data_IF_908798270946
#
_entry.id   IF_908798270946
#
_cell.length_a   1.000
_cell.length_b   1.000
_cell.length_c   1.000
_cell.angle_alpha   90.00
_cell.angle_beta   90.00
_cell.angle_gamma   90.00
#
_symmetry.space_group_name_H-M   'P 1'
#
loop_
_entity.id
_entity.type
_entity.pdbx_description
1 polymer ?
#
# COMPACT_ATOMS: atom_id res chain seq x y z
N UNK A 1 -51.49 -53.22 2.07
CA UNK A 1 -49.94 -53.06 0.82
C UNK A 1 -50.02 -51.66 1.00
N UNK A 2 -48.94 -51.06 1.31
CA UNK A 2 -48.56 -49.72 1.43
C UNK A 2 -46.99 -49.60 1.53
N UNK A 3 -46.37 -49.06 0.56
CA UNK A 3 -44.72 -49.34 0.30
C UNK A 3 -44.50 -47.70 1.08
N UNK A 4 -44.33 -47.14 1.62
CA UNK A 4 -44.18 -46.00 1.83
C UNK A 4 -42.45 -45.61 1.55
N UNK A 5 -41.98 -44.82 0.40
CA UNK A 5 -41.17 -44.69 -0.67
C UNK A 5 -40.62 -43.58 0.65
N UNK A 6 -39.31 -43.77 1.45
CA UNK A 6 -38.50 -42.92 2.22
C UNK A 6 -37.39 -41.94 1.20
N UNK A 7 -37.92 -41.43 0.88
CA UNK A 7 -37.42 -39.62 -0.04
C UNK A 7 -36.31 -39.60 0.75
N UNK A 8 -34.77 -40.14 0.49
CA UNK A 8 -33.26 -39.55 0.50
C UNK A 8 -32.65 -38.09 0.62
N UNK A 9 -33.16 -37.40 2.10
CA UNK A 9 -33.09 -36.29 1.55
C UNK A 9 -31.47 -35.86 0.58
N UNK A 10 -31.58 -34.93 -0.23
CA UNK A 10 -30.15 -34.84 -1.03
C UNK A 10 -29.97 -33.30 -0.67
N UNK A 11 -28.50 -33.18 -0.03
CA UNK A 11 -28.11 -31.80 0.17
C UNK A 11 -28.15 -30.53 -1.17
N UNK A 12 -28.51 -29.74 -0.83
CA UNK A 12 -28.46 -28.84 -1.62
C UNK A 12 -27.26 -27.90 -2.63
N UNK A 13 -27.00 -28.77 -3.74
CA UNK A 13 -25.64 -28.52 -4.33
C UNK A 13 -24.96 -26.90 -5.02
N UNK A 14 -24.57 -26.09 -4.06
CA UNK A 14 -24.92 -25.17 -4.79
C UNK A 14 -23.57 -24.99 -6.03
N UNK A 15 -23.92 -24.12 -7.41
CA UNK A 15 -23.42 -23.97 -8.29
C UNK A 15 -21.87 -23.96 -7.68
N UNK A 16 -20.60 -24.66 -8.11
CA UNK A 16 -19.51 -24.25 -8.07
C UNK A 16 -18.64 -23.02 -8.16
N UNK A 17 -19.49 -22.14 -9.67
CA UNK A 17 -18.84 -21.41 -10.22
C UNK A 17 -19.04 -19.99 -9.44
N UNK A 18 -19.57 -19.86 -7.83
CA UNK A 18 -19.70 -18.81 -7.34
C UNK A 18 -17.81 -18.06 -6.63
N UNK A 19 -17.60 -19.51 -6.56
CA UNK A 19 -15.89 -19.15 -5.75
C UNK A 19 -14.78 -18.68 -6.64
N UNK A 20 -15.04 -18.44 -8.00
CA UNK A 20 -13.70 -17.07 -8.98
C UNK A 20 -14.57 -16.01 -9.15
N UNK A 21 -15.54 -15.51 -8.14
CA UNK A 21 -15.57 -14.45 -8.25
C UNK A 21 -15.03 -13.29 -7.53
N UNK A 22 -13.81 -12.68 -8.47
CA UNK A 22 -12.98 -12.00 -8.20
C UNK A 22 -13.67 -10.57 -7.55
N UNK A 23 -14.15 -10.59 -6.20
CA UNK A 23 -15.01 -9.55 -5.42
C UNK A 23 -13.91 -7.65 -5.52
N UNK A 24 -12.68 -7.99 -5.71
CA UNK A 24 -11.87 -6.88 -5.56
C UNK A 24 -12.00 -6.13 -6.98
N UNK A 25 -12.33 -6.80 -8.34
CA UNK A 25 -12.81 -6.13 -9.74
C UNK A 25 -14.12 -5.20 -9.12
N UNK A 26 -15.19 -6.08 -8.63
CA UNK A 26 -16.09 -5.12 -8.45
C UNK A 26 -15.91 -3.69 -7.64
N UNK A 27 -15.94 -2.56 -8.98
CA UNK A 27 -15.60 -0.97 -8.41
C UNK A 27 -16.89 -0.72 -7.94
N UNK A 28 -17.79 -1.36 -8.04
CA UNK A 28 -19.42 -0.97 -6.97
C UNK A 28 -19.27 -2.07 -5.88
N UNK A 29 -18.83 -2.69 -5.28
CA UNK A 29 -19.11 -3.16 -3.70
C UNK A 29 -18.03 -1.94 -2.71
N UNK A 30 -16.55 -1.08 -3.56
CA UNK A 30 -16.34 -0.26 -2.30
C UNK A 30 -17.29 0.74 -1.54
N UNK A 31 -17.16 0.60 -0.40
CA UNK A 31 -17.77 1.47 0.96
C UNK A 31 -17.79 3.11 0.16
N UNK A 32 -18.49 2.99 0.34
CA UNK A 32 -18.95 4.94 -0.50
C UNK A 32 -18.12 6.00 0.35
N UNK A 33 -16.69 6.19 0.05
CA UNK A 33 -15.95 6.97 0.73
C UNK A 33 -13.89 6.41 0.61
N UNK A 34 -14.13 5.44 -0.22
CA UNK A 34 -12.64 5.03 -0.46
C UNK A 34 -11.87 5.72 -1.55
N UNK A 35 -11.69 6.50 -1.89
CA UNK A 35 -10.94 7.11 -3.13
C UNK A 35 -9.95 6.12 -3.18
N UNK A 36 -9.63 4.95 -4.45
CA UNK A 36 -8.82 4.20 -4.75
C UNK A 36 -7.55 5.00 -4.68
N UNK A 37 -6.59 4.26 -4.36
CA UNK A 37 -5.17 5.01 -4.51
C UNK A 37 -4.74 5.11 -5.89
N UNK A 38 -5.14 5.99 -7.08
CA UNK A 38 -4.35 5.72 -8.08
C UNK A 38 -2.95 5.96 -8.30
N UNK A 39 -1.95 5.36 -8.36
CA UNK A 39 -0.56 5.22 -8.70
C UNK A 39 -0.30 6.81 -8.94
N UNK A 40 0.23 7.20 -8.49
CA UNK A 40 1.15 8.37 -8.27
C UNK A 40 2.62 8.67 -8.63
N UNK A 41 3.04 8.63 -10.19
CA UNK A 41 4.07 8.99 -10.74
C UNK A 41 5.04 9.59 -9.84
N UNK A 42 6.40 9.12 -9.25
CA UNK A 42 7.21 9.54 -8.86
C UNK A 42 8.03 10.63 -9.68
N UNK A 43 7.82 12.04 -9.38
CA UNK A 43 8.96 12.71 -10.03
C UNK A 43 9.67 13.38 -9.37
N UNK A 44 11.11 13.04 -9.12
CA UNK A 44 12.41 13.21 -8.44
C UNK A 44 12.84 14.13 -8.46
N UNK A 45 12.34 15.55 -7.93
CA UNK A 45 13.70 16.96 -8.02
C UNK A 45 14.27 16.72 -6.83
N UNK A 46 15.21 17.27 -6.63
CA UNK A 46 16.16 17.71 -6.11
C UNK A 46 16.79 19.07 -5.87
N UNK A 47 16.76 19.46 -4.83
CA UNK A 47 17.03 20.98 -4.21
C UNK A 47 17.01 20.95 -2.66
N UNK A 48 18.43 21.11 -2.25
CA UNK A 48 19.11 22.15 -1.75
C UNK A 48 18.97 22.49 -0.34
N UNK A 49 20.02 22.77 0.20
CA UNK A 49 20.41 22.96 1.60
C UNK A 49 19.83 24.41 1.96
N UNK A 50 19.36 24.39 3.38
CA UNK A 50 19.44 25.71 4.21
C UNK A 50 19.66 27.31 3.98
N UNK A 51 19.23 28.53 4.94
CA UNK A 51 18.95 28.27 6.20
C UNK A 51 17.67 29.03 6.89
N UNK A 52 17.67 29.05 8.23
CA UNK A 52 16.96 29.52 9.44
C UNK A 52 16.18 30.74 9.33
N UNK A 53 14.81 30.74 9.81
CA UNK A 53 14.42 31.90 10.61
C UNK A 53 13.13 31.35 11.63
N UNK A 54 13.74 31.79 12.50
CA UNK A 54 12.45 31.89 13.93
C UNK A 54 12.06 33.34 13.41
N UNK A 55 10.62 33.60 13.77
CA UNK A 55 10.36 34.54 14.86
C UNK A 55 9.00 34.58 16.02
N UNK A 56 9.65 35.19 16.93
CA UNK A 56 9.15 35.57 17.99
C UNK A 56 7.43 35.04 18.92
N UNK A 57 7.19 35.59 19.64
CA UNK A 57 5.28 35.18 20.39
C UNK A 57 5.19 36.78 19.73
N UNK A 58 3.63 36.49 20.05
CA UNK A 58 2.46 37.73 21.18
C UNK A 58 1.89 38.28 19.20
N UNK A 59 0.33 38.24 19.26
CA UNK A 59 -0.55 38.35 20.26
C UNK A 59 -1.79 38.32 20.01
N UNK A 60 -2.21 38.26 21.05
CA UNK A 60 -3.79 37.50 21.35
C UNK A 60 -4.38 38.92 21.01
N UNK A 61 -5.38 38.70 19.63
CA UNK A 61 -6.59 40.13 18.94
C UNK A 61 -7.92 39.69 19.71
N UNK A 62 -7.76 40.06 20.69
CA UNK A 62 -9.52 40.37 21.47
C UNK A 62 -10.33 40.25 20.45
N UNK A 63 -11.45 39.58 19.71
CA UNK A 63 -12.30 39.94 18.71
C UNK A 63 -13.27 40.36 19.23
N UNK A 64 -13.70 41.57 19.51
CA UNK A 64 -15.53 41.60 20.02
C UNK A 64 -16.29 40.68 19.53
N UNK A 65 -17.17 39.76 19.86
CA UNK A 65 -18.35 39.27 19.36
C UNK A 65 -19.15 39.77 18.60
N UNK A 66 -19.23 39.86 17.56
CA UNK A 66 -20.51 40.31 16.90
C UNK A 66 -21.64 39.47 16.91
N UNK A 67 -22.74 40.07 17.98
CA UNK A 67 -23.73 39.79 18.39
C UNK A 67 -24.93 39.34 16.85
N UNK A 68 -25.39 38.14 16.32
CA UNK A 68 -26.24 38.38 15.50
C UNK A 68 -27.63 38.31 16.31
N UNK A 69 -28.05 39.42 15.74
CA UNK A 69 -29.61 39.21 15.52
C UNK A 69 -30.86 39.04 15.19
N UNK A 70 -30.47 37.84 15.13
CA UNK A 70 -31.27 36.91 14.24
C UNK A 70 -32.72 36.60 14.84
N UNK A 71 -33.95 36.99 14.57
CA UNK A 71 -35.09 36.59 15.10
C UNK A 71 -34.67 35.38 15.04
N UNK A 72 -35.36 34.43 16.51
CA UNK A 72 -35.19 33.03 16.65
C UNK A 72 -36.65 32.53 17.30
N UNK A 73 -37.09 31.49 16.47
CA UNK A 73 -38.49 31.45 16.75
C UNK A 73 -38.26 29.77 18.10
N UNK A 74 -38.80 30.10 19.03
CA UNK A 74 -38.93 29.25 20.13
C UNK A 74 -39.89 27.38 19.58
N UNK A 75 -39.12 26.64 19.39
CA UNK A 75 -39.62 25.41 19.06
C UNK A 75 -39.80 24.38 20.10
N UNK A 76 -39.28 24.73 21.26
CA UNK A 76 -39.46 23.83 22.49
C UNK A 76 -39.01 24.82 24.09
N UNK A 77 -39.50 24.45 25.66
CA UNK A 77 -38.90 25.74 25.96
C UNK A 77 -37.48 25.29 26.50
N UNK A 78 -36.62 24.64 26.21
CA UNK A 78 -35.04 24.76 26.06
C UNK A 78 -34.39 24.79 24.66
N UNK A 79 -34.79 24.82 23.63
CA UNK A 79 -34.53 24.80 22.60
C UNK A 79 -34.67 26.00 21.40
N UNK A 80 -34.30 27.18 21.18
CA UNK A 80 -34.65 28.00 20.00
C UNK A 80 -34.02 27.62 18.64
N UNK A 81 -34.37 27.35 17.52
CA UNK A 81 -34.44 27.05 16.11
C UNK A 81 -34.07 28.51 15.32
N UNK A 82 -33.27 28.76 14.50
CA UNK A 82 -33.17 29.79 13.30
C UNK A 82 -34.55 29.45 12.83
N UNK A 83 -34.57 30.73 12.63
CA UNK A 83 -36.39 30.21 11.24
C UNK A 83 -36.26 29.97 9.84
N UNK A 84 -34.61 30.07 9.48
CA UNK A 84 -34.55 29.39 7.96
C UNK A 84 -34.57 28.23 7.45
N UNK A 85 -34.69 27.25 9.01
CA UNK A 85 -34.72 25.55 8.71
C UNK A 85 -33.27 24.79 8.51
N UNK A 86 -32.78 25.33 8.74
CA UNK A 86 -31.52 24.65 8.13
C UNK A 86 -30.54 24.43 9.43
N UNK A 87 -30.81 23.41 10.24
CA UNK A 87 -30.20 23.02 11.49
C UNK A 87 -28.38 22.38 11.31
N UNK A 88 -27.27 23.75 10.99
CA UNK A 88 -26.14 23.32 10.70
C UNK A 88 -25.94 22.54 11.68
N UNK A 89 -24.54 21.78 11.60
CA UNK A 89 -24.00 20.14 11.42
C UNK A 89 -23.56 20.74 13.29
N UNK A 90 -24.01 19.42 14.51
CA UNK A 90 -23.41 20.06 15.67
C UNK A 90 -21.85 19.42 15.45
N UNK A 91 -21.02 20.98 16.70
CA UNK A 91 -19.40 20.53 16.77
C UNK A 91 -19.10 19.41 16.76
N UNK A 92 -18.21 19.08 16.01
CA UNK A 92 -17.61 17.60 16.52
C UNK A 92 -16.85 17.51 16.86
N UNK A 93 -17.28 16.53 18.16
CA UNK A 93 -15.78 16.61 19.18
C UNK A 93 -14.45 16.30 18.91
N UNK A 94 -13.37 17.30 19.55
CA UNK A 94 -11.95 17.10 19.12
C UNK A 94 -11.68 15.58 19.45
N UNK A 95 -10.42 15.08 18.83
CA UNK A 95 -10.24 13.82 19.08
C UNK A 95 -9.42 13.55 20.49
N UNK A 96 -8.62 14.44 21.25
CA UNK A 96 -8.11 14.62 22.16
C UNK A 96 -9.20 14.46 23.27
N UNK A 97 -10.55 14.96 23.09
CA UNK A 97 -11.30 14.51 24.14
C UNK A 97 -12.30 13.31 24.08
N UNK A 98 -12.25 12.75 22.75
CA UNK A 98 -12.61 11.16 22.91
C UNK A 98 -11.23 10.50 23.36
N UNK A 99 -9.77 10.00 22.71
CA UNK A 99 -9.41 9.46 22.87
C UNK A 99 -8.47 9.96 24.13
N UNK A 100 -8.95 10.48 25.05
CA UNK A 100 -8.57 10.30 26.67
C UNK A 100 -7.95 9.20 27.18
N UNK A 101 -7.06 8.50 27.00
CA UNK A 101 -6.15 7.12 27.99
C UNK A 101 -6.95 7.29 29.06
N UNK A 102 -7.67 6.23 29.66
CA UNK A 102 -8.20 6.05 30.74
C UNK A 102 -7.20 5.89 31.67
N UNK A 103 -6.64 6.52 32.38
CA UNK A 103 -5.49 7.30 33.40
C UNK A 103 -4.62 5.96 33.91
N UNK A 104 -3.67 6.07 32.99
CA UNK A 104 -2.79 4.95 33.18
C UNK A 104 -1.79 4.72 34.91
N UNK A 105 -2.34 5.57 35.70
CA UNK A 105 -2.28 5.65 36.91
C UNK A 105 -2.96 4.64 37.45
N UNK A 106 -4.20 4.06 37.23
CA UNK A 106 -5.01 2.86 38.12
C UNK A 106 -4.31 1.56 37.77
N UNK A 107 -3.24 1.15 37.22
CA UNK A 107 -3.19 0.14 36.35
C UNK A 107 -2.42 -0.90 37.90
N UNK A 108 -2.76 -1.66 38.64
CA UNK A 108 -2.14 -2.64 39.10
C UNK A 108 -0.65 -2.74 39.20
N UNK A 109 0.54 -3.30 39.13
CA UNK A 109 2.05 -3.00 39.19
C UNK A 109 1.53 -4.65 38.19
N UNK A 110 1.04 -5.68 38.87
CA UNK A 110 0.68 -7.37 38.26
C UNK A 110 0.25 -6.72 36.34
N UNK A 111 -0.86 -5.86 36.20
CA UNK A 111 -1.67 -5.39 35.53
C UNK A 111 -0.84 -4.81 34.12
N UNK A 112 0.61 -4.18 34.81
CA UNK A 112 1.69 -3.65 34.20
C UNK A 112 2.57 -4.43 33.74
N UNK A 113 2.82 -5.24 34.25
CA UNK A 113 3.51 -6.93 33.83
C UNK A 113 3.02 -7.26 32.49
N UNK A 114 1.45 -8.23 33.16
CA UNK A 114 1.07 -8.40 31.68
C UNK A 114 1.30 -8.07 30.80
N UNK A 115 0.76 -6.83 30.77
CA UNK A 115 1.07 -5.70 29.24
C UNK A 115 2.04 -5.70 28.56
N UNK A 116 3.08 -5.64 29.36
CA UNK A 116 4.51 -5.38 29.02
C UNK A 116 5.05 -6.33 28.15
N UNK A 117 4.48 -7.50 28.98
CA UNK A 117 4.86 -9.21 28.65
C UNK A 117 3.92 -9.48 27.39
N UNK A 118 2.58 -8.90 27.06
CA UNK A 118 2.43 -8.95 25.95
C UNK A 118 2.37 -8.12 24.70
N UNK A 119 2.76 -7.33 25.17
CA UNK A 119 3.48 -6.44 24.26
C UNK A 119 4.61 -6.69 23.88
N UNK A 120 5.66 -7.22 23.99
CA UNK A 120 6.79 -7.87 24.07
C UNK A 120 6.57 -8.95 23.15
N UNK A 121 5.93 -9.65 22.97
CA UNK A 121 5.34 -11.30 22.52
C UNK A 121 4.80 -10.67 21.37
N UNK A 122 3.74 -9.44 21.05
CA UNK A 122 3.54 -9.02 20.35
C UNK A 122 4.41 -8.55 19.09
N UNK A 123 5.52 -7.67 19.37
CA UNK A 123 6.64 -7.14 18.77
C UNK A 123 7.59 -8.16 18.29
N UNK A 124 7.80 -9.34 19.27
CA UNK A 124 8.15 -10.57 18.55
C UNK A 124 7.98 -11.17 17.37
N UNK A 125 6.56 -11.29 17.63
CA UNK A 125 6.02 -12.45 16.26
C UNK A 125 5.87 -11.21 15.18
N UNK A 126 5.35 -9.92 15.15
CA UNK A 126 5.59 -9.29 14.13
C UNK A 126 7.15 -9.38 13.91
N UNK A 127 8.12 -9.49 14.41
CA UNK A 127 9.75 -8.67 13.63
C UNK A 127 9.67 -10.43 13.11
N UNK A 128 9.53 -11.68 13.55
CA UNK A 128 9.59 -12.77 12.89
C UNK A 128 8.62 -13.02 11.85
N UNK A 129 7.62 -12.18 11.30
CA UNK A 129 6.82 -12.50 10.44
C UNK A 129 7.62 -11.65 9.34
N UNK A 130 7.78 -10.50 9.87
CA UNK A 130 8.34 -9.21 8.80
C UNK A 130 9.95 -9.67 8.10
N UNK A 131 10.60 -10.69 9.35
CA UNK A 131 12.28 -11.36 8.58
C UNK A 131 11.80 -12.33 7.79
N UNK A 132 10.56 -13.52 8.31
CA UNK A 132 10.32 -14.34 7.26
C UNK A 132 10.17 -13.87 5.62
N UNK A 133 9.25 -12.76 5.67
CA UNK A 133 8.68 -12.19 4.57
C UNK A 133 9.82 -11.93 3.43
N UNK A 134 10.73 -11.39 4.38
CA UNK A 134 11.88 -10.18 4.05
C UNK A 134 12.97 -11.56 3.52
N UNK A 135 13.46 -12.88 4.42
CA UNK A 135 14.05 -13.77 3.35
C UNK A 135 13.54 -14.20 2.69
N UNK A 136 12.31 -14.88 2.19
CA UNK A 136 11.18 -15.15 1.02
C UNK A 136 11.80 -14.29 0.09
N UNK A 137 11.30 -12.88 0.00
CA UNK A 137 12.23 -11.94 -0.88
C UNK A 137 13.51 -11.99 -1.46
N UNK A 138 14.48 -12.42 -0.43
CA UNK A 138 15.83 -12.57 -0.92
C UNK A 138 15.97 -13.74 -1.06
N UNK A 139 15.43 -14.62 -0.89
CA UNK A 139 15.76 -16.03 -1.46
C UNK A 139 15.32 -16.36 -3.38
N UNK A 140 13.89 -15.63 -3.55
CA UNK A 140 13.42 -15.43 -4.65
C UNK A 140 14.07 -14.78 -5.79
N UNK A 141 15.13 -13.39 -4.55
CA UNK A 141 15.52 -12.66 -5.82
C UNK A 141 17.12 -12.96 -5.90
N UNK A 142 17.65 -14.14 -5.14
CA UNK A 142 19.08 -14.61 -5.44
C UNK A 142 18.66 -16.18 -6.49
N UNK A 143 17.47 -16.56 -5.77
CA UNK A 143 17.50 -17.38 -7.15
C UNK A 143 17.43 -16.94 -8.89
N UNK A 144 16.37 -15.71 -8.67
CA UNK A 144 16.66 -14.94 -10.15
C UNK A 144 18.08 -14.72 -10.49
N UNK A 145 18.79 -14.06 -9.42
CA UNK A 145 20.59 -13.56 -9.60
C UNK A 145 21.20 -15.14 -10.43
N UNK A 146 21.65 -15.97 -9.18
CA UNK A 146 21.62 -17.48 -10.18
C UNK A 146 21.78 -17.68 -11.02
N UNK A 147 20.24 -17.86 -11.66
CA UNK A 147 19.55 -18.31 -12.75
C UNK A 147 19.75 -17.13 -14.14
N UNK A 148 20.02 -16.03 -13.87
CA UNK A 148 20.41 -14.55 -14.91
C UNK A 148 22.35 -15.09 -15.23
N UNK A 149 22.86 -15.38 -14.08
CA UNK A 149 23.86 -15.66 -13.98
C UNK A 149 24.83 -17.22 -14.83
N UNK A 150 23.70 -17.83 -14.70
CA UNK A 150 23.77 -19.41 -15.42
C UNK A 150 23.65 -19.31 -16.46
N UNK A 151 22.43 -18.41 -16.94
CA UNK A 151 21.97 -18.02 -18.62
C UNK A 151 22.91 -17.60 -19.00
N UNK A 152 24.06 -16.21 -18.32
CA UNK A 152 25.22 -15.46 -18.99
C UNK A 152 25.89 -16.29 -19.28
N UNK A 153 26.62 -17.07 -18.06
CA UNK A 153 27.68 -18.31 -18.31
C UNK A 153 27.68 -19.37 -19.49
N UNK A 154 26.37 -19.63 -19.78
CA UNK A 154 25.62 -20.60 -20.69
C UNK A 154 25.72 -19.97 -22.59
N UNK A 155 25.51 -18.88 -22.34
CA UNK A 155 25.45 -17.96 -23.75
C UNK A 155 26.97 -17.44 -23.80
N UNK A 156 27.49 -17.37 -23.01
CA UNK A 156 29.20 -17.18 -23.37
C UNK A 156 30.04 -18.38 -23.29
N UNK A 157 29.60 -19.36 -22.75
CA UNK A 157 29.98 -21.36 -23.10
C UNK A 157 29.48 -21.35 -24.86
N UNK A 158 28.12 -20.78 -24.92
CA UNK A 158 27.62 -21.60 -26.16
C UNK A 158 28.29 -20.37 -27.57
N UNK A 159 28.59 -18.90 -26.80
CA UNK A 159 29.04 -18.00 -28.20
C UNK A 159 30.58 -18.90 -28.16
N UNK A 160 30.60 -19.92 -29.28
CA UNK A 160 31.84 -20.31 -29.40
C UNK A 160 32.33 -19.36 -30.93
N UNK A 161 32.54 -18.38 -31.06
CA UNK A 161 32.94 -17.22 -31.84
C UNK A 161 34.43 -17.21 -32.33
N UNK A 162 34.37 -17.40 -32.99
CA UNK A 162 36.12 -17.28 -33.53
C UNK A 162 36.22 -15.53 -33.38
N UNK A 163 37.03 -15.01 -32.78
CA UNK A 163 37.67 -13.51 -32.52
C UNK A 163 38.21 -13.19 -33.99
N UNK A 164 37.83 -12.56 -34.72
CA UNK A 164 38.68 -12.42 -35.83
C UNK A 164 39.81 -11.10 -35.50
N UNK A 165 40.43 -11.12 -35.14
CA UNK A 165 41.70 -9.81 -34.84
C UNK A 165 42.18 -9.38 -35.46
N UNK A 166 41.94 -9.14 -37.02
CA UNK A 166 42.68 -8.75 -37.93
C UNK A 166 41.72 -7.93 -38.54
N UNK A 167 42.10 -6.55 -38.47
CA UNK A 167 40.78 -5.57 -38.70
C UNK A 167 40.59 -5.34 -40.73
N UNK A 168 41.60 -5.69 -41.39
CA UNK A 168 41.78 -5.41 -42.81
C UNK A 168 40.51 -6.74 -43.15
N UNK A 169 40.79 -7.97 -42.39
CA UNK A 169 39.87 -8.98 -42.84
C UNK A 169 37.63 -8.50 -42.36
N UNK A 170 37.90 -7.87 -41.35
CA UNK A 170 36.70 -7.46 -40.92
C UNK A 170 36.08 -6.14 -41.75
N UNK A 171 36.82 -5.71 -42.49
CA UNK A 171 36.80 -4.86 -43.87
C UNK A 171 36.29 -5.24 -45.02
N UNK A 172 36.94 -6.56 -45.25
CA UNK A 172 36.67 -7.07 -46.21
C UNK A 172 35.56 -7.69 -46.07
N UNK A 173 35.39 -8.28 -44.66
CA UNK A 173 34.07 -9.13 -44.83
C UNK A 173 32.77 -8.46 -44.61
N UNK A 174 33.02 -7.37 -44.15
CA UNK A 174 31.52 -5.71 -44.03
C UNK A 174 31.51 -5.28 -45.45
N UNK A 175 32.12 -5.57 -46.18
CA UNK A 175 32.04 -4.91 -47.98
C UNK A 175 30.77 -5.80 -48.50
N UNK A 176 30.99 -7.38 -48.02
CA UNK A 176 30.11 -7.99 -49.04
C UNK A 176 28.78 -8.14 -48.02
N UNK A 177 27.64 -8.43 -48.71
CA UNK A 177 26.74 -8.21 -47.91
C UNK A 177 26.01 -9.63 -47.36
N UNK A 178 26.81 -10.74 -47.80
CA UNK A 178 26.34 -11.62 -47.07
C UNK A 178 26.92 -12.12 -45.48
N UNK A 179 28.45 -11.91 -46.00
CA UNK A 179 29.47 -11.69 -44.80
C UNK A 179 29.23 -10.96 -43.53
N UNK A 180 29.15 -9.46 -43.88
CA UNK A 180 28.52 -8.81 -43.13
C UNK A 180 27.10 -9.57 -42.10
N UNK A 181 26.28 -9.96 -43.06
CA UNK A 181 25.24 -11.11 -42.05
C UNK A 181 26.03 -11.80 -41.42
N UNK A 182 26.86 -12.86 -41.56
CA UNK A 182 27.68 -13.53 -40.50
C UNK A 182 28.61 -12.98 -39.46
N UNK A 183 29.06 -11.95 -39.45
CA UNK A 183 29.55 -10.77 -38.52
C UNK A 183 28.76 -10.36 -37.37
N UNK A 184 29.02 -11.49 -36.15
CA UNK A 184 28.26 -10.87 -35.01
C UNK A 184 29.39 -9.37 -34.02
N UNK A 185 28.60 -8.62 -33.13
CA UNK A 185 29.58 -7.86 -32.72
C UNK A 185 29.59 -8.33 -31.78
N UNK A 186 30.25 -9.46 -31.72
CA UNK A 186 31.30 -10.20 -30.63
C UNK A 186 31.87 -11.05 -31.46
N UNK A 187 32.25 -10.75 -32.94
CA UNK A 187 32.97 -11.68 -33.62
C UNK A 187 33.90 -10.34 -33.90
N UNK A 188 33.49 -8.90 -34.24
CA UNK A 188 34.66 -7.94 -34.40
C UNK A 188 35.19 -6.99 -32.92
N UNK A 189 36.36 -7.31 -32.68
CA UNK A 189 37.01 -6.57 -32.08
C UNK A 189 36.91 -4.89 -32.13
#
# INVERSE_FOLDING_TARGET
MAVDAEGEWVPAQYPKDMENVDLRRLVAVAPKGVKGKTAAKRKRVEEEEEPEQQPEAMQEDDKPAAEPTGKRQKADDKTWRPVSGKVWKAPGQRASTVMKPQLTGKKSWSKRMTEKAAKQHLQSAKKEAVDAAKAKRKAAGDQRKAARERKLENQKKSAVVQKITNSATVKKMMKDKKQRKLLRTADTN
#
